data_IF_795588909266
#
_entry.id   IF_795588909266
#
_cell.length_a   1.000
_cell.length_b   1.000
_cell.length_c   1.000
_cell.angle_alpha   90.00
_cell.angle_beta   90.00
_cell.angle_gamma   90.00
#
_symmetry.space_group_name_H-M   'P 1'
#
loop_
_entity.id
_entity.type
_entity.pdbx_description
1 polymer ?
#
# COMPACT_ATOMS: atom_id res chain seq x y z
N UNK A 1 13.71 4.61 1.16
CA UNK A 1 14.36 4.74 2.14
C UNK A 1 14.41 3.23 2.95
N UNK A 2 15.25 3.15 3.96
CA UNK A 2 15.28 1.81 5.02
C UNK A 2 14.18 2.68 5.98
N UNK A 3 13.28 1.04 6.47
CA UNK A 3 12.49 1.33 7.55
C UNK A 3 13.01 2.12 8.67
N UNK A 4 13.92 1.86 9.37
CA UNK A 4 14.62 2.64 10.46
C UNK A 4 14.83 4.18 10.00
N UNK A 5 15.28 4.49 8.91
CA UNK A 5 14.66 5.76 8.49
C UNK A 5 13.72 6.67 8.86
N UNK A 6 12.38 6.25 8.18
CA UNK A 6 11.40 6.21 8.27
C UNK A 6 10.77 6.59 9.83
N UNK A 7 11.15 5.09 10.43
CA UNK A 7 10.98 5.26 11.66
C UNK A 7 11.26 6.21 12.36
N UNK A 8 12.52 6.45 12.39
CA UNK A 8 13.09 8.13 12.81
C UNK A 8 12.84 9.20 12.20
N UNK A 9 12.14 9.66 11.12
CA UNK A 9 11.19 10.63 10.89
C UNK A 9 9.61 10.89 11.17
N UNK A 10 9.23 9.65 11.35
CA UNK A 10 7.78 9.45 12.23
C UNK A 10 7.50 9.76 13.89
N UNK A 11 8.31 8.85 14.17
CA UNK A 11 8.25 8.93 15.24
C UNK A 11 8.52 10.01 16.53
N UNK A 12 8.18 9.47 17.84
CA UNK A 12 8.38 10.75 18.77
C UNK A 12 7.09 11.75 19.35
N UNK A 13 5.57 11.17 18.59
CA UNK A 13 4.69 11.64 18.44
C UNK A 13 4.33 12.92 17.82
N UNK A 14 4.72 13.20 16.59
CA UNK A 14 4.36 14.27 16.03
C UNK A 14 3.72 13.84 15.03
N UNK A 15 2.66 14.70 14.82
CA UNK A 15 1.56 14.93 13.45
C UNK A 15 2.74 15.18 12.45
N UNK A 16 2.61 13.73 11.19
CA UNK A 16 3.62 14.09 9.90
C UNK A 16 2.85 13.53 8.80
N UNK A 17 1.62 15.19 8.19
CA UNK A 17 1.26 14.90 7.35
C UNK A 17 1.71 13.51 6.06
N UNK A 18 1.25 12.72 5.12
CA UNK A 18 1.91 12.10 4.64
C UNK A 18 2.54 10.39 5.19
N UNK A 19 2.77 10.78 6.01
CA UNK A 19 2.95 9.16 7.26
C UNK A 19 2.51 8.81 8.18
N UNK A 20 2.09 7.86 8.65
CA UNK A 20 1.42 6.92 9.63
C UNK A 20 2.41 5.43 10.09
N UNK A 21 2.55 5.41 10.82
CA UNK A 21 2.78 4.26 11.88
C UNK A 21 1.33 3.47 12.40
N UNK A 22 1.51 2.21 11.75
CA UNK A 22 0.34 1.34 12.39
C UNK A 22 0.41 0.02 12.34
N UNK A 23 -0.26 -0.93 13.22
CA UNK A 23 0.17 -2.26 13.11
C UNK A 23 -0.41 -2.88 11.71
N UNK A 24 0.12 -3.86 11.34
CA UNK A 24 0.04 -5.03 10.09
C UNK A 24 -1.26 -4.76 10.14
N UNK A 25 -1.83 -5.99 11.15
CA UNK A 25 -3.33 -5.91 10.99
C UNK A 25 -4.85 -5.33 10.24
N UNK A 26 -3.82 -3.71 10.69
CA UNK A 26 -4.68 -2.56 10.34
C UNK A 26 -4.87 -2.32 9.23
N UNK A 27 -4.11 -2.92 8.25
CA UNK A 27 -4.11 -2.72 6.68
C UNK A 27 -5.20 -3.54 6.19
N UNK A 28 -5.59 -4.51 6.89
CA UNK A 28 -6.99 -5.22 6.32
C UNK A 28 -8.59 -4.94 7.01
N UNK A 29 -8.42 -3.57 7.70
CA UNK A 29 -9.48 -3.12 8.39
C UNK A 29 -10.73 -2.23 7.28
N UNK A 30 -11.81 -1.97 7.64
CA UNK A 30 -12.85 -1.65 6.68
C UNK A 30 -12.52 0.33 6.99
N UNK A 31 -11.81 0.50 7.63
CA UNK A 31 -11.32 1.70 7.95
C UNK A 31 -10.39 2.29 7.44
N UNK A 32 -9.44 1.45 7.56
CA UNK A 32 -7.76 1.76 6.54
C UNK A 32 -7.69 2.74 5.50
N UNK A 33 -7.20 4.30 5.89
CA UNK A 33 -6.91 5.28 5.42
C UNK A 33 -7.92 5.18 4.25
N UNK A 34 -9.73 5.33 4.31
CA UNK A 34 -10.76 5.54 3.83
C UNK A 34 -11.08 7.23 3.09
N UNK A 35 -10.46 7.99 3.72
CA UNK A 35 -10.37 9.27 3.19
C UNK A 35 -9.70 9.53 2.04
N UNK A 36 -8.61 8.64 1.72
CA UNK A 36 -7.61 8.13 0.79
C UNK A 36 -8.17 7.19 -0.46
N UNK A 37 -8.92 6.71 -0.30
CA UNK A 37 -9.47 5.43 -1.03
C UNK A 37 -8.85 4.22 -0.49
N UNK A 38 -8.28 4.59 0.98
CA UNK A 38 -8.37 2.98 1.69
C UNK A 38 -7.19 1.93 0.60
N UNK A 39 -7.23 0.76 0.49
CA UNK A 39 -6.12 -0.14 0.19
C UNK A 39 -6.36 -0.71 -0.74
N UNK A 40 -7.28 0.43 -2.01
CA UNK A 40 -6.86 0.81 -3.45
C UNK A 40 -5.33 0.92 -3.34
N UNK A 41 -4.89 2.46 -2.42
CA UNK A 41 -3.96 3.06 -2.67
C UNK A 41 -2.50 2.25 -2.19
N UNK A 42 -2.50 1.29 -1.92
CA UNK A 42 -1.38 0.50 -1.53
C UNK A 42 -0.65 -0.05 -3.16
N UNK A 43 0.47 0.66 -3.26
CA UNK A 43 1.43 0.21 -4.68
C UNK A 43 2.37 -0.64 -4.03
N UNK A 44 2.92 -1.00 -2.86
CA UNK A 44 4.28 -1.56 -2.53
C UNK A 44 4.18 -2.12 -1.22
N UNK A 45 4.88 -2.98 -1.07
CA UNK A 45 4.47 -4.07 0.34
C UNK A 45 5.74 -5.19 0.39
N UNK A 46 6.25 -5.68 1.05
CA UNK A 46 7.47 -6.46 1.23
C UNK A 46 6.77 -7.51 1.12
N UNK A 47 6.94 -8.80 0.24
CA UNK A 47 6.82 -10.15 -0.06
C UNK A 47 6.14 -10.88 1.22
N UNK A 48 6.76 -11.03 2.57
CA UNK A 48 6.85 -11.65 3.46
C UNK A 48 5.39 -11.11 3.99
N UNK A 49 5.27 -9.95 4.37
CA UNK A 49 4.07 -8.72 4.62
C UNK A 49 2.84 -9.60 3.68
N UNK A 50 2.87 -9.84 2.28
CA UNK A 50 2.11 -9.77 1.48
C UNK A 50 1.60 -11.33 1.54
N UNK A 51 2.01 -12.14 1.91
CA UNK A 51 2.28 -13.75 1.81
C UNK A 51 1.26 -13.83 3.58
N UNK A 52 2.22 -12.89 4.33
CA UNK A 52 1.14 -13.61 6.09
C UNK A 52 0.03 -12.77 6.02
N UNK A 53 -0.51 -11.28 5.32
CA UNK A 53 -1.57 -11.35 5.57
C UNK A 53 -2.89 -11.80 4.05
N UNK A 54 -2.23 -12.11 3.20
CA UNK A 54 -2.56 -12.56 1.69
C UNK A 54 -4.47 -12.72 2.06
N UNK A 55 -4.49 -14.29 2.77
CA UNK A 55 -6.27 -14.13 2.92
C UNK A 55 -6.66 -13.27 3.34
N UNK A 56 -6.46 -11.88 4.09
CA UNK A 56 -7.50 -11.04 4.85
C UNK A 56 -7.31 -10.07 3.66
N UNK A 57 -6.39 -9.57 3.50
CA UNK A 57 -6.04 -8.88 1.92
C UNK A 57 -6.85 -9.28 0.90
N UNK A 58 -6.77 -10.30 0.13
CA UNK A 58 -8.33 -10.81 -0.68
C UNK A 58 -9.03 -10.70 -0.40
N UNK A 59 -9.44 -10.80 0.81
CA UNK A 59 -11.27 -10.78 1.09
C UNK A 59 -11.56 -9.71 1.08
N UNK A 60 -10.80 -8.52 1.83
CA UNK A 60 -10.89 -7.13 1.70
C UNK A 60 -10.52 -6.64 -0.09
N UNK A 61 -9.95 -7.06 -0.65
CA UNK A 61 -10.23 -6.49 -2.11
C UNK A 61 -11.18 -7.08 -2.82
N UNK A 62 -11.69 -8.28 -3.00
CA UNK A 62 -12.74 -9.08 -3.30
C UNK A 62 -14.04 -7.66 -2.61
N UNK A 63 -13.87 -7.30 -1.70
CA UNK A 63 -15.33 -6.28 -1.00
C UNK A 63 -15.47 -4.66 -1.41
N UNK A 64 -14.02 -4.92 -2.26
CA UNK A 64 -13.74 -3.64 -2.51
C UNK A 64 -13.78 -3.60 -4.32
N UNK A 65 -14.01 -4.65 -4.82
CA UNK A 65 -14.52 -4.85 -6.41
C UNK A 65 -13.02 -5.12 -7.43
N UNK A 66 -11.84 -5.52 -6.50
CA UNK A 66 -10.70 -5.57 -6.92
C UNK A 66 -10.14 -6.85 -6.36
N UNK A 67 -10.08 -7.82 -6.99
CA UNK A 67 -10.30 -9.00 -6.15
C UNK A 67 -8.38 -9.90 -6.04
N UNK A 68 -8.14 -8.87 -7.68
CA UNK A 68 -6.61 -9.37 -7.75
C UNK A 68 -5.64 -8.47 -7.37
N UNK A 69 -6.49 -7.69 -6.51
CA UNK A 69 -5.43 -6.29 -6.31
C UNK A 69 -4.24 -6.54 -5.42
N UNK A 70 -3.61 -7.25 -4.85
CA UNK A 70 -2.49 -8.36 -4.30
C UNK A 70 -1.40 -8.41 -5.08
N UNK A 71 -2.11 -8.87 -6.63
CA UNK A 71 -1.41 -9.17 -7.54
C UNK A 71 -1.07 -7.73 -8.39
N UNK A 72 -1.19 -6.95 -8.07
CA UNK A 72 -0.95 -5.57 -8.52
C UNK A 72 -0.28 -4.65 -7.88
N UNK A 73 0.25 -5.56 -6.49
CA UNK A 73 0.80 -4.29 -5.56
C UNK A 73 2.21 -4.94 -5.63
N UNK A 74 3.07 -4.23 -6.09
CA UNK A 74 4.51 -4.25 -6.12
C UNK A 74 5.35 -4.97 -5.25
N UNK A 75 6.02 -5.34 -4.74
CA UNK A 75 7.09 -6.07 -3.89
C UNK A 75 8.59 -6.08 -4.17
N UNK A 76 9.70 -6.63 -3.43
CA UNK A 76 11.17 -6.36 -3.75
C UNK A 76 11.39 -7.42 -4.12
N UNK A 77 10.38 -8.18 -5.05
CA UNK A 77 11.39 -8.80 -6.03
C UNK A 77 10.67 -7.98 -7.83
N UNK A 78 9.85 -7.09 -7.72
CA UNK A 78 9.09 -6.44 -8.61
C UNK A 78 10.72 -5.10 -8.71
N UNK A 79 11.03 -4.67 -8.08
CA UNK A 79 11.88 -3.85 -7.95
C UNK A 79 11.70 -2.54 -6.78
N UNK A 80 12.78 -1.73 -6.22
CA UNK A 80 12.75 -1.15 -5.27
C UNK A 80 12.84 0.39 -5.03
N UNK A 81 13.08 0.77 -6.99
CA UNK A 81 12.67 2.24 -6.95
C UNK A 81 11.79 2.01 -7.80
N UNK A 82 11.51 3.71 -7.94
CA UNK A 82 10.35 4.29 -8.45
C UNK A 82 10.00 4.05 -10.17
N UNK A 83 10.96 4.41 -10.78
CA UNK A 83 10.81 3.98 -12.15
C UNK A 83 10.72 2.14 -12.47
N UNK A 84 11.46 1.07 -11.32
CA UNK A 84 11.14 -0.60 -12.07
C UNK A 84 9.76 -0.62 -11.59
N UNK A 85 8.74 0.28 -9.95
CA UNK A 85 7.44 0.19 -9.93
C UNK A 85 6.27 0.87 -10.62
N UNK A 86 6.92 2.08 -11.28
CA UNK A 86 6.00 2.91 -12.13
C UNK A 86 5.74 1.90 -13.39
N UNK A 87 6.30 1.12 -13.57
CA UNK A 87 6.58 0.27 -14.73
C UNK A 87 5.26 -1.18 -15.08
N UNK A 88 5.40 -1.79 -13.25
CA UNK A 88 4.88 -2.58 -13.47
C UNK A 88 3.82 -2.45 -12.79
N UNK A 89 3.37 -1.12 -12.37
CA UNK A 89 1.81 -0.35 -12.04
C UNK A 89 0.94 -0.40 -13.22
N UNK A 90 1.86 0.52 -14.28
CA UNK A 90 1.13 0.47 -15.36
C UNK A 90 0.89 -0.97 -16.10
N UNK A 91 1.64 -1.81 -16.22
CA UNK A 91 1.65 -2.99 -16.98
C UNK A 91 -0.05 -3.87 -16.17
N UNK A 92 0.02 -3.38 -14.66
CA UNK A 92 -1.33 -4.62 -14.12
C UNK A 92 -1.92 -3.62 -13.97
N UNK A 93 -2.18 -2.04 -14.21
CA UNK A 93 -3.62 -1.43 -14.40
C UNK A 93 -3.77 -1.16 -13.24
N UNK A 94 -2.66 -0.90 -12.16
CA UNK A 94 -2.95 -0.81 -10.83
C UNK A 94 -3.83 0.37 -10.73
N UNK A 95 -5.21 0.31 -9.76
CA UNK A 95 -6.42 1.40 -9.40
C UNK A 95 -6.13 2.92 -9.24
N UNK A 96 -4.94 2.78 -8.31
CA UNK A 96 -4.46 4.02 -7.48
C UNK A 96 -3.95 4.68 -8.76
N UNK A 97 -3.41 4.18 -9.92
CA UNK A 97 -3.17 5.12 -11.37
C UNK A 97 -4.29 6.11 -11.67
N UNK A 98 -5.59 6.02 -11.54
CA UNK A 98 -6.59 6.08 -12.36
C UNK A 98 -7.34 7.23 -11.21
N UNK A 99 -7.19 6.78 -10.11
CA UNK A 99 -7.90 7.71 -8.86
C UNK A 99 -7.41 9.09 -8.52
N UNK A 100 -8.44 9.86 -8.28
CA UNK A 100 -8.16 11.17 -8.21
C UNK A 100 -6.53 11.03 -6.98
N UNK A 101 -5.97 12.67 -7.55
CA UNK A 101 -4.78 12.68 -7.10
C UNK A 101 -4.77 12.76 -5.19
N UNK A 102 -3.67 12.02 -5.10
CA UNK A 102 -3.79 12.43 -3.06
C UNK A 102 -3.07 13.52 -2.77
N UNK A 103 -2.65 14.21 -4.01
CA UNK A 103 -2.08 15.69 -3.46
C UNK A 103 -3.02 16.46 -4.15
N UNK A 104 -3.69 17.88 -3.20
CA UNK A 104 -4.15 18.83 -3.94
C UNK A 104 -3.19 19.91 -4.13
#
# INVERSE_FOLDING_TARGET
MKFTTLAGTVGGGLSTPGFVGHGKYNICQRKFLIGDGGLLRIVWMPKALKEEISERFKARATEMGVPDLLDRVADETVGTSEEEIITFLQEKEHPALTMESILE
#
